data_IF_211817084889
#
_entry.id   IF_211817084889
#
_cell.length_a   1.000
_cell.length_b   1.000
_cell.length_c   1.000
_cell.angle_alpha   90.00
_cell.angle_beta   90.00
_cell.angle_gamma   90.00
#
_symmetry.space_group_name_H-M   'P 1'
#
loop_
_entity.id
_entity.type
_entity.pdbx_description
1 polymer ?
#
# COMPACT_ATOMS: atom_id res chain seq x y z
N UNK A 1 -14.24 2.34 -3.63
CA UNK A 1 -14.27 1.41 -3.17
C UNK A 1 -15.26 0.75 -2.81
N UNK A 2 -15.62 -0.32 -3.35
CA UNK A 2 -17.30 -1.32 -3.01
C UNK A 2 -17.06 -3.24 -2.71
N UNK A 3 -17.56 -3.58 -1.73
CA UNK A 3 -17.07 -4.86 -1.48
C UNK A 3 -18.15 -5.72 -2.17
N UNK A 4 -17.80 -7.07 -2.52
CA UNK A 4 -19.43 -7.53 -3.24
C UNK A 4 -18.96 -9.22 -2.84
N UNK A 5 -20.40 -9.64 -2.53
CA UNK A 5 -20.13 -11.00 -2.49
C UNK A 5 -20.54 -11.99 -3.42
N UNK A 6 -21.60 -11.11 -3.98
CA UNK A 6 -21.92 -11.58 -5.08
C UNK A 6 -21.99 -11.25 -6.79
N UNK A 7 -21.25 -12.18 -7.49
CA UNK A 7 -20.68 -12.48 -8.29
C UNK A 7 -21.70 -11.21 -9.37
N UNK A 8 -23.46 -11.48 -9.23
CA UNK A 8 -24.32 -10.48 -9.88
C UNK A 8 -24.27 -9.07 -10.08
N UNK A 9 -23.89 -8.89 -8.05
CA UNK A 9 -23.69 -7.09 -7.94
C UNK A 9 -22.78 -6.86 -8.63
N UNK A 10 -21.06 -7.53 -9.39
CA UNK A 10 -20.02 -6.80 -9.26
C UNK A 10 -19.82 -5.70 -10.35
N UNK A 11 -21.15 -6.29 -11.76
CA UNK A 11 -21.13 -5.41 -12.39
C UNK A 11 -21.23 -3.77 -12.21
N UNK A 12 -22.78 -3.79 -11.37
CA UNK A 12 -23.05 -2.21 -10.72
C UNK A 12 -21.54 -1.63 -10.30
N UNK A 13 -21.57 -2.57 -9.42
CA UNK A 13 -20.63 -2.12 -7.88
C UNK A 13 -19.23 -1.21 -8.74
N UNK A 14 -18.41 -1.90 -9.99
CA UNK A 14 -17.54 -1.63 -11.03
C UNK A 14 -18.01 -0.51 -11.72
N UNK A 15 -19.47 -0.38 -12.13
CA UNK A 15 -19.47 0.76 -12.78
C UNK A 15 -19.96 2.40 -12.10
N UNK A 16 -19.95 1.91 -10.76
CA UNK A 16 -20.48 2.70 -9.93
C UNK A 16 -19.04 3.19 -8.66
N UNK A 17 -17.71 2.64 -9.20
CA UNK A 17 -16.45 2.82 -8.88
C UNK A 17 -15.84 3.90 -9.70
N UNK A 18 -16.76 3.35 -11.23
CA UNK A 18 -16.14 4.20 -12.20
C UNK A 18 -14.70 3.50 -13.32
N UNK A 19 -14.24 2.44 -14.39
CA UNK A 19 -13.60 2.35 -14.91
C UNK A 19 -12.20 3.61 -15.17
N UNK A 20 -11.23 2.89 -15.13
CA UNK A 20 -10.35 1.55 -14.97
C UNK A 20 -10.59 0.79 -13.55
N UNK A 21 -10.68 -0.40 -13.37
CA UNK A 21 -10.40 -0.43 -11.93
C UNK A 21 -9.65 -1.53 -11.71
N UNK A 22 -9.41 -2.01 -10.46
CA UNK A 22 -9.05 -3.41 -9.61
C UNK A 22 -9.90 -4.25 -8.82
N UNK A 23 -9.98 -5.29 -9.17
CA UNK A 23 -10.70 -6.49 -8.84
C UNK A 23 -9.50 -7.12 -7.63
N UNK A 24 -10.07 -7.33 -6.24
CA UNK A 24 -9.05 -7.88 -5.27
C UNK A 24 -9.81 -8.88 -4.93
N UNK A 25 -9.69 -10.44 -4.43
CA UNK A 25 -10.25 -10.93 -4.02
C UNK A 25 -9.51 -11.19 -2.08
N UNK A 26 -10.91 -11.61 -1.53
CA UNK A 26 -10.62 -12.31 -0.22
C UNK A 26 -10.24 -13.30 -0.02
N UNK A 27 -9.01 -13.76 1.28
CA UNK A 27 -8.86 -14.55 1.40
C UNK A 27 -7.50 -14.68 2.16
N UNK A 28 -6.09 -14.52 1.41
CA UNK A 28 -5.06 -13.82 1.85
C UNK A 28 -4.09 -12.67 2.18
N UNK A 29 -3.41 -12.54 3.07
CA UNK A 29 -2.25 -11.24 3.12
C UNK A 29 -1.05 -11.58 2.12
N UNK A 30 -1.06 -12.30 1.11
CA UNK A 30 -0.26 -12.59 -0.06
C UNK A 30 -1.30 -12.68 -0.84
N UNK A 31 -2.37 -11.34 -1.48
CA UNK A 31 -3.23 -11.65 -2.50
C UNK A 31 -2.86 -11.38 -4.14
N UNK A 32 -1.65 -11.04 -4.29
CA UNK A 32 -0.97 -11.57 -5.62
C UNK A 32 -0.33 -11.72 -6.04
N UNK A 33 0.10 -12.95 -5.21
CA UNK A 33 0.79 -14.23 -5.49
C UNK A 33 0.10 -15.47 -5.01
N UNK A 34 -1.48 -15.23 -4.82
CA UNK A 34 -2.28 -16.30 -4.62
C UNK A 34 -3.71 -16.24 -5.39
N UNK A 35 -2.92 -15.15 -6.75
CA UNK A 35 -4.24 -14.84 -8.08
C UNK A 35 -4.99 -13.89 -7.42
N UNK A 36 -5.05 -13.55 -6.38
CA UNK A 36 -6.15 -12.57 -5.96
C UNK A 36 -6.01 -11.24 -6.31
N UNK A 37 -5.30 -10.95 -7.28
CA UNK A 37 -5.70 -9.38 -7.89
C UNK A 37 -5.76 -9.20 -9.01
N UNK A 38 -6.36 -8.42 -9.60
CA UNK A 38 -6.43 -8.23 -11.29
C UNK A 38 -6.51 -6.69 -11.40
N UNK A 39 -5.39 -6.21 -12.21
CA UNK A 39 -5.52 -4.63 -12.22
C UNK A 39 -5.88 -4.44 -13.34
N UNK A 40 -6.04 -3.17 -14.05
CA UNK A 40 -6.85 -2.24 -15.26
C UNK A 40 -7.43 -2.81 -15.83
N UNK A 41 -8.51 -3.84 -14.98
CA UNK A 41 -9.51 -3.70 -15.95
C UNK A 41 -10.48 -2.76 -16.41
N UNK A 42 -10.83 -2.39 -18.23
CA UNK A 42 -10.95 -1.39 -19.10
C UNK A 42 -12.33 -1.09 -18.43
N UNK A 43 -13.51 -2.19 -18.60
CA UNK A 43 -14.71 -2.42 -18.71
C UNK A 43 -15.44 -3.95 -17.99
N UNK A 44 -17.15 -3.79 -18.18
CA UNK A 44 -17.49 -4.80 -17.43
C UNK A 44 -16.99 -6.60 -18.06
N UNK A 45 -16.56 -6.38 -19.24
CA UNK A 45 -15.95 -8.21 -19.60
C UNK A 45 -14.86 -8.50 -19.02
N UNK A 46 -14.24 -7.14 -18.72
CA UNK A 46 -12.83 -7.79 -18.24
C UNK A 46 -12.76 -7.87 -16.91
N UNK A 47 -13.74 -7.36 -16.12
CA UNK A 47 -14.15 -7.75 -14.52
C UNK A 47 -14.61 -9.01 -14.36
N UNK A 48 -15.74 -9.83 -15.00
CA UNK A 48 -15.66 -10.55 -15.56
C UNK A 48 -15.37 -11.27 -15.48
N UNK A 49 -15.02 -11.36 -16.35
CA UNK A 49 -13.75 -12.58 -17.02
C UNK A 49 -12.48 -13.23 -15.85
N UNK A 50 -11.96 -12.09 -14.99
CA UNK A 50 -11.16 -11.83 -14.08
C UNK A 50 -12.05 -12.84 -12.93
N UNK A 51 -12.77 -12.09 -12.31
CA UNK A 51 -13.77 -12.80 -11.48
C UNK A 51 -14.09 -14.37 -11.56
N UNK A 52 -14.59 -14.88 -12.57
CA UNK A 52 -14.77 -16.26 -13.24
C UNK A 52 -13.38 -17.08 -12.93
N UNK A 53 -12.24 -16.85 -12.84
CA UNK A 53 -10.82 -17.18 -12.64
C UNK A 53 -10.42 -16.90 -11.33
N UNK A 54 -10.44 -15.85 -10.61
CA UNK A 54 -10.14 -15.73 -9.58
C UNK A 54 -10.92 -17.00 -8.07
N UNK A 55 -9.99 -16.91 -7.39
CA UNK A 55 -10.13 -18.10 -6.55
C UNK A 55 -10.56 -17.08 -5.42
N UNK A 56 -11.95 -17.01 -4.94
CA UNK A 56 -12.39 -16.15 -4.35
C UNK A 56 -13.68 -15.85 -4.64
N UNK A 57 -14.39 -16.14 -3.73
CA UNK A 57 -15.93 -15.92 -3.55
C UNK A 57 -16.58 -14.46 -2.80
N UNK A 58 -15.65 -13.64 -2.38
CA UNK A 58 -15.49 -12.44 -2.14
C UNK A 58 -14.91 -11.17 -2.92
N UNK A 59 -15.33 -9.97 -3.04
CA UNK A 59 -14.50 -9.13 -4.06
C UNK A 59 -14.81 -7.97 -3.44
N UNK A 60 -13.23 -7.00 -3.46
CA UNK A 60 -13.32 -5.60 -3.06
C UNK A 60 -12.83 -5.17 -4.77
N UNK A 61 -13.64 -4.18 -5.40
CA UNK A 61 -13.56 -3.47 -6.51
C UNK A 61 -13.39 -2.16 -6.12
N UNK A 62 -11.71 -1.41 -6.56
CA UNK A 62 -11.48 0.00 -6.25
C UNK A 62 -10.57 0.27 -7.95
N UNK A 63 -11.00 1.93 -8.02
CA UNK A 63 -10.69 2.61 -8.71
C UNK A 63 -9.24 2.17 -8.73
N UNK A 64 -8.50 2.08 -10.31
CA UNK A 64 -7.60 2.14 -10.66
C UNK A 64 -6.50 2.69 -10.33
N UNK A 65 -5.72 3.12 -9.88
CA UNK A 65 -4.15 4.12 -9.16
C UNK A 65 -3.46 3.95 -10.42
N UNK A 66 -3.42 5.11 -11.67
CA UNK A 66 -2.28 5.06 -11.90
C UNK A 66 -1.23 6.57 -11.97
N UNK A 67 0.16 5.87 -12.45
CA UNK A 67 0.80 7.61 -12.44
C UNK A 67 1.76 7.38 -11.56
N UNK A 68 1.92 6.39 -10.89
CA UNK A 68 3.04 6.07 -9.86
C UNK A 68 4.46 6.39 -10.29
N UNK A 69 4.79 7.25 -9.48
CA UNK A 69 6.63 7.47 -10.25
C UNK A 69 7.38 6.48 -9.26
N UNK A 70 7.35 6.57 -7.87
CA UNK A 70 7.57 5.47 -7.13
C UNK A 70 6.64 4.79 -6.55
N UNK A 71 7.08 3.39 -6.16
CA UNK A 71 6.39 3.02 -5.18
C UNK A 71 6.97 2.67 -3.94
N UNK A 72 6.37 2.96 -2.51
CA UNK A 72 7.05 2.15 -1.11
C UNK A 72 6.21 1.56 -0.70
N UNK A 73 6.94 0.99 0.19
CA UNK A 73 6.53 -0.13 0.89
C UNK A 73 6.83 0.83 2.54
N UNK A 74 6.14 1.15 3.36
CA UNK A 74 5.64 1.69 4.44
C UNK A 74 5.34 0.80 5.79
N UNK A 75 5.92 0.08 6.21
CA UNK A 75 5.76 -0.84 7.73
C UNK A 75 5.88 -0.37 9.10
N UNK A 76 5.05 -0.98 10.05
CA UNK A 76 5.41 -0.23 11.47
C UNK A 76 5.12 -1.86 12.31
N UNK A 77 6.08 -2.29 12.82
CA UNK A 77 6.18 -3.44 13.71
C UNK A 77 6.32 -3.23 14.63
N UNK A 78 5.47 -3.90 16.13
CA UNK A 78 6.29 -3.98 17.59
C UNK A 78 7.08 -4.64 17.66
N UNK A 79 8.56 -4.38 18.14
CA UNK A 79 9.49 -5.05 18.34
C UNK A 79 9.42 -5.16 19.70
N UNK A 80 9.83 -6.67 20.43
CA UNK A 80 9.79 -5.94 22.26
C UNK A 80 11.07 -5.78 22.80
N UNK A 81 12.06 -5.79 21.88
CA UNK A 81 13.21 -4.94 22.55
C UNK A 81 13.28 -3.19 22.63
N UNK A 82 12.51 -2.87 21.04
CA UNK A 82 12.83 -1.31 20.40
C UNK A 82 11.41 -0.75 20.82
N UNK A 83 10.35 -1.12 20.93
CA UNK A 83 9.26 -0.92 20.82
C UNK A 83 8.55 -0.62 19.17
N UNK A 84 7.86 0.38 18.75
CA UNK A 84 7.75 0.74 17.45
C UNK A 84 8.94 0.60 16.46
N UNK A 85 9.05 0.25 15.34
CA UNK A 85 9.86 0.57 14.47
C UNK A 85 9.31 0.67 13.21
N UNK A 86 9.13 1.99 12.30
CA UNK A 86 9.18 2.10 11.15
C UNK A 86 9.70 1.83 10.63
N UNK A 87 9.61 0.68 9.00
CA UNK A 87 10.22 0.74 7.98
C UNK A 87 9.90 1.07 7.10
N UNK A 88 11.41 2.07 5.66
CA UNK A 88 10.40 2.62 4.75
C UNK A 88 11.32 2.08 3.62
N UNK A 89 10.86 1.33 2.94
CA UNK A 89 11.52 0.34 1.56
C UNK A 89 11.32 0.36 0.12
N UNK A 90 11.85 0.15 -0.91
CA UNK A 90 11.52 0.30 -2.33
C UNK A 90 9.91 -0.62 -2.25
N UNK A 91 8.60 -0.33 -2.64
CA UNK A 91 7.64 -1.10 -3.01
C UNK A 91 7.48 -1.57 -4.26
N UNK A 92 6.57 -2.41 -4.65
CA UNK A 92 6.30 -3.11 -5.66
C UNK A 92 6.96 -4.66 -5.22
N UNK A 93 6.74 -5.07 -7.17
CA UNK A 93 7.54 -6.67 -7.21
C UNK A 93 8.55 -6.95 -6.64
N UNK A 94 9.90 -5.75 -6.89
CA UNK A 94 11.13 -6.00 -7.27
C UNK A 94 11.68 -5.55 -5.41
N UNK A 95 10.50 -5.28 -4.60
CA UNK A 95 11.10 -4.87 -3.20
C UNK A 95 12.07 -6.06 -2.26
N UNK A 96 12.37 -7.72 -2.60
CA UNK A 96 12.71 -8.31 -2.40
C UNK A 96 14.12 -8.49 -2.62
N UNK A 97 13.95 -7.85 -3.98
CA UNK A 97 15.78 -8.30 -4.75
C UNK A 97 16.61 -7.02 -4.47
N UNK A 98 15.67 -6.03 -4.00
CA UNK A 98 16.67 -4.73 -4.15
C UNK A 98 17.42 -4.27 -2.86
N UNK A 99 17.00 -5.22 -1.59
CA UNK A 99 17.14 -4.70 -0.22
C UNK A 99 17.82 -3.34 0.44
N UNK A 100 16.19 -2.38 -0.51
CA UNK A 100 16.94 -0.67 -0.40
C UNK A 100 15.90 -0.45 0.73
N UNK A 101 16.08 -0.26 2.15
CA UNK A 101 15.10 0.14 2.81
C UNK A 101 15.85 0.50 4.80
N UNK A 102 14.95 1.50 5.15
CA UNK A 102 15.87 1.81 6.60
C UNK A 102 14.91 1.96 7.19
N UNK A 103 15.03 1.91 8.67
CA UNK A 103 14.62 1.91 9.74
C UNK A 103 14.74 2.83 10.84
N UNK A 104 13.46 3.34 11.16
CA UNK A 104 13.61 4.55 12.49
C UNK A 104 12.87 4.15 13.37
N UNK A 105 13.28 4.14 14.90
CA UNK A 105 12.04 4.20 15.99
C UNK A 105 11.10 4.93 15.88
N UNK A 106 9.83 4.90 16.17
CA UNK A 106 8.89 5.90 16.15
C UNK A 106 8.22 6.84 17.91
N UNK A 107 7.95 7.51 17.82
CA UNK A 107 7.82 8.80 16.68
C UNK A 107 9.29 9.04 16.27
N UNK A 108 8.88 9.48 14.73
CA UNK A 108 10.25 9.82 13.97
C UNK A 108 9.73 11.11 13.16
N UNK A 109 10.45 12.21 13.59
CA UNK A 109 10.15 13.77 12.86
C UNK A 109 10.38 13.99 11.47
N UNK A 110 9.42 14.42 10.67
CA UNK A 110 9.70 14.86 9.13
C UNK A 110 11.48 15.14 8.60
N UNK A 111 12.04 15.91 9.63
CA UNK A 111 13.41 15.69 9.51
C UNK A 111 14.71 14.49 9.21
N UNK A 112 14.14 13.65 10.53
CA UNK A 112 14.73 12.36 10.53
C UNK A 112 14.43 11.57 9.04
N UNK A 113 12.88 11.55 8.93
CA UNK A 113 12.63 10.37 7.96
C UNK A 113 12.84 10.95 6.18
N UNK A 114 12.81 12.14 6.37
CA UNK A 114 13.75 13.09 5.16
C UNK A 114 15.55 12.83 4.74
N UNK A 115 15.76 12.79 6.15
CA UNK A 115 17.32 12.46 5.98
C UNK A 115 17.53 11.01 5.60
N UNK A 116 16.71 10.02 6.47
CA UNK A 116 16.82 8.83 6.02
C UNK A 116 16.31 8.38 4.62
N UNK A 117 15.25 8.83 4.24
CA UNK A 117 15.10 8.66 2.66
C UNK A 117 15.99 8.93 1.85
N UNK A 118 17.03 10.06 2.25
CA UNK A 118 17.83 10.72 1.07
C UNK A 118 18.89 9.44 1.15
N UNK A 119 19.34 7.95 2.01
CA UNK A 119 20.40 6.93 2.09
C UNK A 119 19.37 5.80 1.01
N UNK A 120 18.61 5.79 0.95
CA UNK A 120 18.25 5.02 -0.23
C UNK A 120 18.86 4.99 -1.54
N UNK A 121 18.87 3.70 -1.99
CA UNK A 121 19.61 3.79 -3.34
C UNK A 121 18.60 4.18 -4.70
N UNK A 122 17.09 4.01 -4.14
CA UNK A 122 16.53 4.76 -4.78
C UNK A 122 15.79 6.22 -4.70
N UNK A 123 16.80 6.87 -3.75
CA UNK A 123 16.31 8.50 -4.03
C UNK A 123 16.56 9.41 -4.99
N UNK A 124 17.49 9.00 -6.14
CA UNK A 124 17.78 10.02 -7.19
C UNK A 124 16.44 9.88 -7.78
N UNK A 125 15.15 9.16 -7.77
CA UNK A 125 13.97 8.77 -8.19
C UNK A 125 12.98 10.02 -7.85
N UNK A 126 13.09 10.25 -6.30
CA UNK A 126 12.74 11.39 -5.69
C UNK A 126 12.85 12.51 -6.38
N UNK A 127 13.53 13.16 -6.62
CA UNK A 127 14.31 14.25 -7.18
C UNK A 127 13.96 14.23 -8.97
N UNK A 128 13.40 13.82 -9.21
CA UNK A 128 12.85 13.69 -11.17
C UNK A 128 14.35 12.90 -11.68
N UNK A 129 14.14 11.61 -11.98
CA UNK A 129 15.25 10.77 -12.79
C UNK A 129 15.19 10.72 -14.61
N UNK A 130 15.82 10.90 -15.19
CA UNK A 130 15.88 11.32 -16.71
C UNK A 130 14.36 12.00 -17.72
N UNK A 131 14.14 13.34 -17.10
CA UNK A 131 12.77 13.64 -17.03
C UNK A 131 11.58 13.42 -16.22
N UNK A 132 11.72 12.73 -15.75
CA UNK A 132 10.74 12.14 -14.94
C UNK A 132 10.14 13.15 -13.76
N UNK A 133 9.06 13.66 -13.57
CA UNK A 133 8.87 14.96 -12.71
C UNK A 133 8.81 14.29 -11.06
N UNK A 134 9.21 15.07 -10.33
CA UNK A 134 9.36 14.49 -9.05
C UNK A 134 8.38 13.96 -7.97
N UNK A 135 7.83 12.86 -7.61
CA UNK A 135 6.79 12.80 -6.19
C UNK A 135 6.44 13.87 -5.49
N UNK A 136 5.62 13.93 -4.74
CA UNK A 136 5.19 15.07 -3.89
C UNK A 136 5.51 14.30 -2.38
N UNK A 137 6.80 14.88 -2.20
CA UNK A 137 7.42 14.69 -0.79
C UNK A 137 6.57 15.26 0.34
N UNK A 138 6.12 15.78 0.91
CA UNK A 138 5.34 16.61 1.64
C UNK A 138 4.27 15.17 1.94
N UNK A 139 3.53 15.06 0.46
CA UNK A 139 2.22 14.11 0.36
C UNK A 139 2.82 12.91 1.72
N UNK A 140 3.92 12.05 0.68
CA UNK A 140 4.78 10.94 1.49
C UNK A 140 4.97 11.19 3.07
N UNK A 141 5.32 12.35 3.50
CA UNK A 141 5.79 12.47 4.66
C UNK A 141 4.32 12.64 5.66
N UNK A 142 3.58 13.27 4.83
CA UNK A 142 2.33 13.25 5.72
C UNK A 142 1.69 12.13 5.70
N UNK A 143 1.35 11.18 5.00
CA UNK A 143 1.36 9.96 5.09
C UNK A 143 1.96 8.69 6.25
N UNK A 144 3.22 8.83 5.91
CA UNK A 144 4.23 8.11 7.01
C UNK A 144 3.69 8.72 8.44
N UNK A 145 3.84 9.89 8.72
CA UNK A 145 3.27 10.42 9.89
C UNK A 145 1.92 10.16 10.12
N UNK A 146 0.61 10.19 9.33
CA UNK A 146 -0.28 9.92 9.58
C UNK A 146 -0.56 8.50 10.25
N UNK A 147 0.47 7.22 9.47
CA UNK A 147 0.75 5.90 10.07
C UNK A 147 0.77 5.76 11.46
N UNK A 148 2.36 6.44 11.56
CA UNK A 148 3.01 6.66 13.20
C UNK A 148 1.70 7.14 14.24
N UNK A 149 0.80 8.14 14.12
CA UNK A 149 -0.07 8.28 14.63
C UNK A 149 -1.09 7.58 15.17
N UNK A 150 -1.47 7.07 13.88
CA UNK A 150 -2.63 5.52 13.71
C UNK A 150 -1.81 4.26 14.79
N UNK A 151 -0.79 4.00 14.97
CA UNK A 151 -0.07 3.01 15.86
C UNK A 151 0.26 3.11 17.18
N UNK A 152 0.67 4.95 17.41
CA UNK A 152 0.49 5.52 18.87
C UNK A 152 -0.84 5.22 19.27
N UNK A 153 -1.55 6.06 18.71
CA UNK A 153 -3.14 6.33 19.20
C UNK A 153 -3.34 4.97 19.30
N UNK A 154 -3.23 4.06 18.87
CA UNK A 154 -3.84 2.21 18.91
C UNK A 154 -2.63 1.34 19.79
N UNK A 155 -1.93 2.05 20.48
CA UNK A 155 -0.81 1.64 21.50
C UNK A 155 -1.36 0.21 22.31
N UNK A 156 -0.88 -1.16 21.96
CA UNK A 156 -1.36 -2.41 22.82
C UNK A 156 -2.09 -3.06 22.28
N UNK A 157 -2.69 -2.24 20.67
CA UNK A 157 -3.72 -3.27 19.94
C UNK A 157 -3.46 -3.71 18.56
N UNK A 158 -2.31 -3.01 18.07
CA UNK A 158 -1.92 -3.10 17.20
C UNK A 158 -0.08 -3.44 16.88
N UNK A 159 -0.16 -4.90 16.11
CA UNK A 159 1.47 -5.45 16.21
C UNK A 159 2.26 -4.88 15.39
N UNK A 160 1.32 -4.64 13.89
CA UNK A 160 2.20 -4.27 12.65
C UNK A 160 0.93 -3.58 11.74
N UNK A 161 1.31 -2.40 11.06
CA UNK A 161 1.05 -2.34 9.90
C UNK A 161 1.49 -1.93 8.64
N UNK A 162 1.37 -2.29 7.82
CA UNK A 162 2.26 -2.51 6.33
C UNK A 162 0.94 -1.73 5.63
N UNK A 163 1.52 -0.89 4.56
CA UNK A 163 1.07 -0.18 3.34
C UNK A 163 2.09 -0.74 2.00
N UNK A 164 1.81 -1.45 1.31
CA UNK A 164 2.28 -1.74 0.17
C UNK A 164 1.53 -2.43 -0.80
N UNK A 165 1.75 -1.48 -1.74
CA UNK A 165 2.24 -0.34 -2.24
C UNK A 165 1.62 0.95 -1.45
N UNK A 166 2.53 2.00 -0.75
CA UNK A 166 2.17 3.70 -1.06
C UNK A 166 2.80 4.35 -2.60
N UNK A 167 1.48 4.46 -3.59
CA UNK A 167 1.78 4.46 -4.66
C UNK A 167 2.13 6.51 -4.53
N UNK A 168 3.34 6.63 -5.08
CA UNK A 168 3.73 8.64 -5.02
C UNK A 168 3.91 9.09 -6.26
N UNK A 169 3.20 9.90 -6.52
CA UNK A 169 2.30 10.48 -7.19
C UNK A 169 3.33 11.82 -7.36
N UNK A 170 3.36 12.77 -8.71
CA UNK A 170 3.70 14.49 -8.84
C UNK A 170 2.72 15.20 -7.57
N UNK A 171 1.20 14.63 -7.53
CA UNK A 171 0.57 15.67 -7.09
C UNK A 171 0.11 14.85 -5.47
N UNK A 172 0.53 13.81 -4.72
CA UNK A 172 0.20 13.14 -3.82
C UNK A 172 0.42 11.80 -3.77
N UNK A 173 0.54 11.17 -2.49
CA UNK A 173 0.97 9.62 -2.10
C UNK A 173 -0.46 8.78 -1.64
N UNK A 174 -0.85 7.98 -2.59
CA UNK A 174 -2.38 6.91 -2.40
C UNK A 174 -1.68 5.52 -1.73
N UNK A 175 -2.26 5.64 -0.39
CA UNK A 175 -1.89 4.04 -0.36
C UNK A 175 -3.15 3.21 -1.23
N UNK A 176 -2.45 2.19 -1.75
CA UNK A 176 -3.50 1.17 -2.54
C UNK A 176 -3.61 0.11 -2.28
N UNK A 177 -2.85 -0.88 -0.80
CA UNK A 177 -2.80 -1.46 0.01
C UNK A 177 -2.43 -1.44 1.46
N UNK A 178 -3.12 -2.00 2.01
CA UNK A 178 -2.88 -1.72 3.44
C UNK A 178 -3.47 -3.53 4.13
N UNK A 179 -2.38 -3.58 5.19
CA UNK A 179 -2.39 -4.83 6.43
C UNK A 179 -2.17 -4.40 7.65
N UNK A 180 -3.21 -4.76 8.34
CA UNK A 180 -3.19 -4.45 9.72
C UNK A 180 -2.93 -5.73 10.58
N UNK A 181 -2.25 -6.03 11.28
CA UNK A 181 -2.35 -7.52 12.52
C UNK A 181 -2.51 -6.25 13.96
N UNK A 182 -3.34 -6.92 14.43
CA UNK A 182 -4.32 -6.82 16.14
C UNK A 182 -3.15 -7.45 16.54
N UNK A 183 -2.36 -7.27 17.83
CA UNK A 183 -1.85 -7.42 18.99
C UNK A 183 -2.48 -8.66 19.75
N UNK A 184 -2.55 -9.53 20.16
CA UNK A 184 -2.75 -10.52 21.33
C UNK A 184 -2.83 -9.87 22.21
N UNK A 185 -4.49 -9.64 23.31
CA UNK A 185 -4.24 -9.17 24.19
C UNK A 185 -3.51 -9.64 25.11
N UNK A 186 -1.97 -9.59 25.87
CA UNK A 186 -1.59 -10.26 26.73
C UNK A 186 -2.93 -10.34 28.21
N UNK A 187 -3.38 -11.04 28.46
CA UNK A 187 -4.03 -10.80 29.61
C UNK A 187 -3.35 -11.04 30.80
#
# INVERSE_FOLDING_TARGET
>A
MCRVSNYEDIKDAANNVGFPVVLKGEGSAHKTEAGLVALNLQNQTDILNAAKVMPSETFLIEKMIGGSLIELLVGVVLDEAHGYVLTIASGGKLTEIFDDKISLLIPANNEDILKSLKTLKMWPLFLGYRGAPSPNIDSILKTIQNVQNFVISNHGKISEVEINPLMCRELDAIVADALIKIGEKND
#
